data_IF_050240418797
#
_entry.id   IF_050240418797
#
_cell.length_a   1.000
_cell.length_b   1.000
_cell.length_c   1.000
_cell.angle_alpha   90.00
_cell.angle_beta   90.00
_cell.angle_gamma   90.00
#
_symmetry.space_group_name_H-M   'P 1'
#
loop_
_entity.id
_entity.type
_entity.pdbx_description
1 polymer ?
#
# COMPACT_ATOMS: atom_id res chain seq x y z
N UNK A 1 -6.37 -5.20 13.21
CA UNK A 1 -4.90 -5.07 12.71
C UNK A 1 -4.78 -6.56 13.65
N UNK A 2 -4.59 -7.61 12.69
CA UNK A 2 -4.19 -9.11 12.52
C UNK A 2 -3.11 -9.26 12.32
N UNK A 3 -1.67 -9.12 13.34
CA UNK A 3 -0.71 -9.35 13.47
C UNK A 3 0.03 -10.81 13.71
N UNK A 4 -0.11 -11.91 13.02
CA UNK A 4 1.24 -13.06 12.98
C UNK A 4 2.32 -12.38 12.61
N UNK A 5 2.97 -12.55 14.10
CA UNK A 5 4.52 -12.37 14.39
C UNK A 5 5.09 -13.45 14.83
N UNK A 6 6.29 -14.08 14.14
CA UNK A 6 7.09 -15.35 14.32
C UNK A 6 8.12 -14.80 14.13
N UNK A 7 8.98 -14.79 15.46
CA UNK A 7 10.23 -14.48 15.38
C UNK A 7 11.35 -14.92 14.41
N UNK A 8 11.28 -15.96 13.80
CA UNK A 8 12.01 -16.64 12.80
C UNK A 8 11.34 -16.47 11.77
N UNK A 9 10.27 -16.26 11.43
CA UNK A 9 9.58 -16.43 10.04
C UNK A 9 10.09 -15.12 9.31
N UNK A 10 10.49 -16.05 8.09
CA UNK A 10 11.41 -15.03 6.78
C UNK A 10 10.24 -14.54 6.31
N UNK A 11 8.60 -14.80 6.26
CA UNK A 11 7.45 -14.79 6.03
C UNK A 11 7.08 -13.41 6.61
N UNK A 12 6.03 -12.21 6.31
CA UNK A 12 5.38 -11.57 6.83
C UNK A 12 4.12 -11.14 5.76
N UNK A 13 3.14 -11.17 6.44
CA UNK A 13 1.66 -10.70 6.13
C UNK A 13 1.18 -9.59 6.97
N UNK A 14 0.65 -8.61 6.45
CA UNK A 14 0.19 -7.69 6.85
C UNK A 14 -1.35 -7.05 6.12
N UNK A 15 -2.53 -6.76 6.95
CA UNK A 15 -3.69 -6.36 5.57
C UNK A 15 -4.45 -5.43 6.53
N UNK A 16 -4.84 -4.80 5.95
CA UNK A 16 -5.59 -3.55 6.71
C UNK A 16 -7.49 -3.14 5.94
N UNK A 17 -8.14 -2.99 6.71
CA UNK A 17 -9.75 -3.19 5.75
C UNK A 17 -10.36 -1.18 6.69
N UNK A 18 -10.31 -0.49 5.14
CA UNK A 18 -11.29 0.80 5.74
C UNK A 18 -12.87 0.47 5.22
N UNK A 19 -13.92 1.02 5.85
CA UNK A 19 -15.14 0.92 6.01
C UNK A 19 -15.56 2.56 6.14
N UNK A 20 -16.34 3.19 5.67
CA UNK A 20 -16.86 4.60 5.63
C UNK A 20 -18.42 4.40 5.55
N UNK A 21 -18.71 5.36 6.70
CA UNK A 21 -20.13 5.34 6.29
C UNK A 21 -20.20 7.09 5.73
N UNK A 22 -21.27 7.37 4.67
CA UNK A 22 -21.29 8.44 4.03
C UNK A 22 -22.78 9.04 3.82
N UNK A 23 -24.10 8.06 4.60
CA UNK A 23 -25.02 8.55 4.30
C UNK A 23 -25.51 9.72 4.51
N UNK A 24 -24.95 10.99 5.43
CA UNK A 24 -24.85 12.37 5.64
C UNK A 24 -24.69 13.56 4.54
N UNK A 25 -24.29 12.62 3.47
CA UNK A 25 -23.67 13.40 2.65
C UNK A 25 -23.78 13.88 1.30
N UNK A 26 -24.91 13.73 1.15
CA UNK A 26 -26.34 13.88 -0.30
C UNK A 26 -26.83 14.89 -0.15
N UNK A 27 -26.30 15.87 -1.17
CA UNK A 27 -26.76 17.19 -1.70
C UNK A 27 -28.16 17.11 -2.53
N UNK A 28 -28.84 17.07 -1.79
CA UNK A 28 -30.15 17.55 -2.54
C UNK A 28 -30.51 18.78 -3.54
N UNK A 29 -29.40 19.10 -4.15
CA UNK A 29 -29.68 20.40 -5.49
C UNK A 29 -30.23 19.61 -6.69
N UNK A 30 -31.02 20.15 -7.21
CA UNK A 30 -31.51 19.60 -9.04
C UNK A 30 -30.69 20.17 -9.81
N UNK A 31 -30.66 18.37 -10.89
CA UNK A 31 -30.06 17.91 -12.20
C UNK A 31 -28.54 18.43 -12.62
N UNK A 32 -27.76 18.67 -11.55
CA UNK A 32 -26.15 17.93 -11.44
C UNK A 32 -25.49 17.42 -10.48
N UNK A 33 -26.59 16.86 -9.31
CA UNK A 33 -26.27 15.94 -7.99
C UNK A 33 -25.37 14.78 -8.59
N UNK A 34 -23.77 15.18 -8.07
CA UNK A 34 -23.09 13.27 -7.85
C UNK A 34 -23.46 12.86 -6.76
N UNK A 35 -24.02 11.55 -6.97
CA UNK A 35 -24.42 10.27 -6.80
C UNK A 35 -23.30 10.25 -5.97
N UNK A 36 -23.16 9.56 -4.51
CA UNK A 36 -21.74 9.55 -3.69
C UNK A 36 -22.11 8.10 -3.24
N UNK A 37 -20.90 7.13 -3.50
CA UNK A 37 -21.66 5.76 -2.97
C UNK A 37 -21.31 6.18 -1.04
N UNK A 38 -22.75 5.56 -0.59
CA UNK A 38 -22.60 5.55 0.90
C UNK A 38 -21.82 5.12 1.45
N UNK A 39 -21.31 3.70 1.07
CA UNK A 39 -20.77 2.66 2.08
C UNK A 39 -19.17 2.38 1.54
N UNK A 40 -18.17 3.28 0.66
CA UNK A 40 -17.28 2.80 -0.09
C UNK A 40 -16.23 2.07 1.18
N UNK A 41 -15.88 0.98 0.55
CA UNK A 41 -15.10 0.06 0.69
C UNK A 41 -13.22 0.14 0.71
N UNK A 42 -12.45 -0.50 1.13
CA UNK A 42 -11.14 -0.29 0.55
C UNK A 42 -10.49 -1.15 1.62
N UNK A 43 -9.29 -2.18 1.08
CA UNK A 43 -8.26 -2.96 1.90
C UNK A 43 -6.81 -2.86 1.00
N UNK A 44 -5.70 -3.26 2.17
CA UNK A 44 -4.56 -3.68 0.97
C UNK A 44 -4.32 -4.90 1.95
N UNK A 45 -3.56 -5.55 1.09
CA UNK A 45 -2.91 -6.86 1.62
C UNK A 45 -1.37 -6.76 1.25
N UNK A 46 -0.15 -6.89 2.05
CA UNK A 46 1.31 -6.90 2.14
C UNK A 46 2.01 -8.24 2.27
N UNK A 47 2.39 -9.14 1.20
CA UNK A 47 3.53 -9.65 1.81
C UNK A 47 5.16 -9.25 1.24
N UNK A 48 5.32 -9.76 2.45
CA UNK A 48 6.87 -9.94 2.40
C UNK A 48 7.52 -11.16 2.71
N UNK A 49 8.81 -11.55 1.80
CA UNK A 49 9.41 -12.67 2.18
C UNK A 49 11.15 -11.98 1.97
N UNK A 50 11.80 -12.65 3.13
CA UNK A 50 13.06 -12.24 3.25
C UNK A 50 13.91 -13.74 3.31
N UNK A 51 14.17 -14.41 2.15
CA UNK A 51 15.29 -15.60 1.46
C UNK A 51 16.47 -15.57 1.97
N UNK A 52 16.96 -13.90 2.06
CA UNK A 52 18.14 -14.34 2.79
C UNK A 52 18.84 -13.41 3.98
N UNK A 53 20.25 -12.86 4.45
CA UNK A 53 20.07 -11.65 5.07
C UNK A 53 20.33 -11.03 4.18
N UNK A 54 20.90 -10.54 3.21
CA UNK A 54 20.65 -9.50 2.44
C UNK A 54 20.03 -9.37 1.30
N UNK A 55 18.86 -9.64 0.81
CA UNK A 55 17.82 -9.88 0.13
C UNK A 55 16.16 -10.26 0.56
N UNK A 56 15.34 -9.42 0.14
CA UNK A 56 13.70 -9.64 -0.05
C UNK A 56 13.10 -9.50 -1.16
N UNK A 57 12.17 -9.87 -1.05
CA UNK A 57 10.96 -9.76 -1.71
C UNK A 57 9.96 -9.12 -1.26
N UNK A 58 8.62 -8.12 -1.96
CA UNK A 58 7.03 -8.31 -1.62
C UNK A 58 6.35 -7.65 -2.52
N UNK A 59 5.66 -7.82 -2.29
CA UNK A 59 4.30 -7.37 -2.75
C UNK A 59 3.64 -6.76 -2.18
N UNK A 60 2.25 -5.89 -2.49
CA UNK A 60 0.88 -5.36 -2.06
C UNK A 60 0.03 -5.11 -3.22
N UNK A 61 -1.12 -5.68 -2.74
CA UNK A 61 -2.23 -5.61 -3.03
C UNK A 61 -3.26 -4.51 -2.67
N UNK A 62 -3.75 -3.66 -3.55
CA UNK A 62 -4.73 -2.47 -3.01
C UNK A 62 -6.01 -2.42 -3.98
N UNK A 63 -7.49 -2.47 -3.14
CA UNK A 63 -8.24 -2.50 -3.89
C UNK A 63 -9.39 -0.88 -2.99
N UNK A 64 -9.67 -0.15 -3.33
CA UNK A 64 -10.70 1.15 -3.18
C UNK A 64 -12.05 1.02 -3.77
N UNK A 65 -12.96 0.98 -3.46
CA UNK A 65 -14.32 1.56 -4.11
C UNK A 65 -13.79 3.58 -4.56
N UNK A 66 -14.57 3.05 -5.76
CA UNK A 66 -14.85 5.00 -6.04
C UNK A 66 -16.18 5.33 -4.93
N UNK A 67 -15.27 6.89 -4.32
CA UNK A 67 -16.45 7.42 -3.92
C UNK A 67 -17.54 8.69 -4.61
N UNK A 68 -17.71 8.24 -5.82
CA UNK A 68 -18.34 9.17 -6.91
C UNK A 68 -19.08 7.89 -7.40
N UNK A 69 -20.34 7.86 -7.34
CA UNK A 69 -20.82 7.43 -8.37
C UNK A 69 -21.61 7.76 -9.78
N UNK A 70 -20.73 7.03 -10.81
CA UNK A 70 -20.36 7.72 -12.11
C UNK A 70 -21.78 6.75 -12.75
N UNK A 71 -22.59 6.95 -13.58
CA UNK A 71 -22.90 6.08 -14.40
C UNK A 71 -22.54 5.58 -15.35
N UNK A 72 -21.07 5.73 -15.70
CA UNK A 72 -20.40 5.55 -16.96
C UNK A 72 -18.62 5.44 -16.98
N UNK A 73 -18.42 4.31 -16.29
CA UNK A 73 -16.87 4.20 -15.64
C UNK A 73 -16.81 2.85 -14.82
N UNK A 74 -15.15 2.41 -14.49
CA UNK A 74 -14.96 1.70 -13.35
C UNK A 74 -15.47 2.31 -11.92
N UNK A 75 -15.78 1.79 -11.35
CA UNK A 75 -16.23 2.00 -9.75
C UNK A 75 -15.19 1.56 -9.03
N UNK A 76 -13.93 1.13 -9.15
CA UNK A 76 -13.02 0.89 -8.36
C UNK A 76 -11.70 1.32 -8.53
N UNK A 77 -10.88 1.52 -7.67
CA UNK A 77 -9.66 1.46 -8.00
C UNK A 77 -8.86 0.00 -7.21
N UNK A 78 -7.97 -0.33 -8.45
CA UNK A 78 -7.02 -1.29 -8.20
C UNK A 78 -5.40 -1.78 -8.24
N UNK A 79 -4.85 -1.10 -7.38
CA UNK A 79 -3.09 -1.10 -7.08
C UNK A 79 -2.42 -2.30 -6.76
N UNK A 80 -1.30 -2.37 -7.37
CA UNK A 80 -0.38 -3.87 -7.69
C UNK A 80 0.91 -2.95 -7.31
N UNK A 81 1.66 -3.74 -6.39
CA UNK A 81 2.38 -3.02 -6.43
C UNK A 81 3.85 -4.13 -5.94
N UNK A 82 5.30 -4.60 -6.39
CA UNK A 82 6.04 -5.41 -5.96
C UNK A 82 7.28 -4.56 -6.68
N UNK A 83 8.13 -5.26 -5.45
CA UNK A 83 9.54 -4.78 -4.71
C UNK A 83 11.02 -5.84 -4.50
N UNK A 84 12.07 -5.42 -4.81
CA UNK A 84 12.92 -5.92 -4.56
C UNK A 84 13.54 -5.22 -3.16
N UNK A 85 14.02 -5.84 -2.37
CA UNK A 85 15.28 -4.67 -1.45
C UNK A 85 16.37 -5.67 -1.10
N UNK A 86 18.04 -4.64 -1.27
CA UNK A 86 18.77 -4.96 -0.62
C UNK A 86 19.41 -4.54 0.17
N UNK A 87 19.41 -5.17 1.64
CA UNK A 87 20.30 -4.64 2.70
C UNK A 87 21.76 -5.01 2.57
N UNK A 88 22.58 -4.01 2.08
CA UNK A 88 24.25 -3.90 2.32
C UNK A 88 24.85 -4.03 3.41
N UNK A 89 23.64 -3.33 4.52
CA UNK A 89 24.14 -3.43 5.93
C UNK A 89 22.94 -3.24 7.02
N UNK A 90 23.47 -3.46 8.20
CA UNK A 90 21.87 -2.98 8.97
C UNK A 90 21.66 -1.65 9.10
N UNK A 91 22.23 -1.03 8.69
CA UNK A 91 22.21 0.71 8.47
C UNK A 91 21.78 1.27 6.79
N UNK A 92 22.41 0.33 6.04
CA UNK A 92 21.55 0.24 4.51
C UNK A 92 21.30 0.13 3.60
N UNK A 93 19.90 0.41 2.70
CA UNK A 93 19.28 -0.69 2.47
C UNK A 93 19.21 0.11 1.26
N UNK A 94 18.71 -0.68 0.02
CA UNK A 94 18.05 -0.19 -1.63
C UNK A 94 16.98 -1.06 -1.57
N UNK A 95 16.04 -0.40 -2.47
CA UNK A 95 14.54 -0.92 -2.48
C UNK A 95 14.30 -0.64 -4.05
N UNK A 96 14.48 -1.57 -4.89
CA UNK A 96 13.62 -1.12 -6.23
C UNK A 96 11.84 -1.84 -6.55
N UNK A 97 10.98 -0.94 -6.67
CA UNK A 97 9.65 -1.14 -6.61
C UNK A 97 9.15 -0.69 -8.21
N UNK A 98 8.46 -1.47 -8.70
CA UNK A 98 7.26 -1.45 -9.90
C UNK A 98 6.06 -0.94 -9.17
N UNK A 99 5.14 0.00 -9.12
CA UNK A 99 3.69 -0.28 -9.26
C UNK A 99 3.19 0.11 -10.09
N UNK A 100 1.56 -0.56 -10.50
CA UNK A 100 1.16 -0.34 -11.25
C UNK A 100 -0.47 -0.12 -10.63
N UNK A 101 -1.23 0.80 -10.97
CA UNK A 101 -3.06 1.01 -10.64
C UNK A 101 -3.52 1.25 -11.67
N UNK A 102 -4.86 0.20 -11.74
CA UNK A 102 -6.04 0.67 -12.37
C UNK A 102 -6.85 1.50 -12.44
N UNK A 103 -6.80 3.03 -12.67
CA UNK A 103 -8.07 3.78 -11.95
C UNK A 103 -9.31 4.38 -12.84
N UNK A 104 -10.11 4.89 -12.45
CA UNK A 104 -11.37 4.95 -13.48
C UNK A 104 -11.07 6.15 -14.37
N UNK A 105 -9.45 6.83 -14.36
CA UNK A 105 -9.54 7.66 -15.02
C UNK A 105 -8.53 7.39 -16.35
N UNK A 106 -7.70 6.13 -15.90
CA UNK A 106 -6.83 5.39 -16.80
C UNK A 106 -5.58 4.58 -16.15
N UNK A 107 -4.98 3.77 -16.55
CA UNK A 107 -3.98 2.82 -16.40
C UNK A 107 -2.84 4.08 -15.76
N UNK A 108 -2.24 3.80 -14.47
CA UNK A 108 -1.08 4.23 -14.07
C UNK A 108 0.43 3.55 -13.78
N UNK A 109 1.60 3.49 -14.45
CA UNK A 109 2.72 2.59 -14.45
C UNK A 109 4.22 3.78 -13.56
N UNK A 110 4.49 3.01 -12.50
CA UNK A 110 5.32 4.09 -11.83
C UNK A 110 6.57 2.84 -11.50
N UNK A 111 7.66 3.33 -11.40
CA UNK A 111 9.12 3.15 -11.06
C UNK A 111 9.98 3.93 -9.77
N UNK A 112 10.57 2.91 -8.57
CA UNK A 112 10.30 3.83 -7.44
C UNK A 112 11.87 3.04 -7.32
N UNK A 113 12.89 3.94 -7.15
CA UNK A 113 14.40 3.54 -6.15
C UNK A 113 14.26 4.69 -5.16
N UNK A 114 14.68 3.73 -4.09
CA UNK A 114 15.08 3.90 -2.54
C UNK A 114 16.32 3.54 -1.83
N UNK A 115 17.16 4.64 -1.44
CA UNK A 115 17.71 4.28 -0.24
C UNK A 115 17.51 5.01 0.74
N UNK A 116 17.93 4.15 1.79
CA UNK A 116 17.36 4.19 3.12
C UNK A 116 19.00 4.28 4.01
N UNK A 117 19.40 5.48 4.44
CA UNK A 117 20.25 5.37 5.21
C UNK A 117 20.31 5.48 6.98
N UNK A 118 20.39 5.12 7.84
CA UNK A 118 20.41 5.20 9.55
C UNK A 118 21.90 5.86 9.85
N UNK A 119 22.01 7.41 10.42
CA UNK A 119 23.29 7.70 10.55
C UNK A 119 23.00 7.82 12.24
N UNK A 120 23.57 7.13 13.08
CA UNK A 120 23.81 7.24 14.79
C UNK A 120 24.65 7.29 15.14
N UNK A 121 24.88 7.92 16.77
CA UNK A 121 25.99 7.51 17.38
C UNK A 121 26.27 6.05 18.21
N UNK A 122 27.17 5.57 17.58
CA UNK A 122 27.63 4.21 17.92
C UNK A 122 27.84 4.51 19.61
N UNK A 123 27.65 4.50 20.26
CA UNK A 123 28.23 4.59 22.04
C UNK A 123 28.86 2.85 21.48
N UNK A 124 29.87 3.40 21.81
CA UNK A 124 31.12 1.98 22.56
C UNK A 124 31.01 2.19 24.08
N UNK A 125 30.07 0.95 24.14
CA UNK A 125 30.63 0.54 26.12
C UNK A 125 31.99 0.62 26.01
N UNK A 126 32.41 1.39 26.91
CA UNK A 126 33.45 1.27 26.95
C UNK A 126 33.76 0.33 28.35
N UNK A 127 34.37 -0.93 28.14
CA UNK A 127 34.98 -1.98 28.81
C UNK A 127 36.11 -1.65 29.63
#
# INVERSE_FOLDING_TARGET
LLHHFDSESRFKLQTELYLQDRSEGVSTAPEEALEFQSNPLGFYVIGDYRFSKHYGIGSRFDYVDSVNESHFGKQETLGYSSYITYHQSEFFRFRFQYQYADLPTGDDNRFFFQVTAAIGVHQHQLQ
#
